data_IF_921752140988
#
_entry.id   IF_921752140988
#
_cell.length_a   1.000
_cell.length_b   1.000
_cell.length_c   1.000
_cell.angle_alpha   90.00
_cell.angle_beta   90.00
_cell.angle_gamma   90.00
#
_symmetry.space_group_name_H-M   'P 1'
#
loop_
_entity.id
_entity.type
_entity.pdbx_description
1 polymer ?
#
# COMPACT_ATOMS: atom_id res chain seq x y z
N UNK A 1 1.03 1.91 -2.92
CA UNK A 1 1.97 3.35 -2.42
C UNK A 1 1.34 3.81 -1.02
N UNK A 2 2.30 4.70 -0.73
CA UNK A 2 1.43 5.66 0.37
C UNK A 2 0.25 6.54 -0.01
N UNK A 3 -0.40 7.63 0.59
CA UNK A 3 -1.98 7.82 -0.12
C UNK A 3 -0.72 9.42 -0.58
N UNK A 4 -0.17 9.84 0.15
CA UNK A 4 0.80 11.02 -0.76
C UNK A 4 1.24 10.98 -2.11
N UNK A 5 1.51 9.82 -2.25
CA UNK A 5 2.02 9.51 -4.05
C UNK A 5 0.55 8.97 -4.52
N UNK A 6 0.22 8.25 -4.10
CA UNK A 6 -1.31 8.54 -5.49
C UNK A 6 -2.18 9.80 -5.18
N UNK A 7 -1.42 10.95 -4.57
CA UNK A 7 -2.35 12.10 -4.66
C UNK A 7 -1.56 12.89 -5.59
N UNK A 8 -0.33 13.02 -5.50
CA UNK A 8 0.58 13.73 -6.28
C UNK A 8 0.69 12.79 -7.49
N UNK A 9 0.66 11.74 -8.22
CA UNK A 9 0.52 11.14 -9.48
C UNK A 9 -0.46 11.61 -9.77
N UNK A 10 -1.69 11.26 -9.53
CA UNK A 10 -2.75 11.75 -10.28
C UNK A 10 -3.18 13.07 -10.71
N UNK A 11 -2.53 14.08 -9.42
CA UNK A 11 -2.11 15.21 -9.85
C UNK A 11 -1.63 15.60 -11.58
N UNK A 12 -0.60 14.76 -11.31
CA UNK A 12 0.43 14.93 -12.74
C UNK A 12 -0.16 14.10 -13.72
N UNK A 13 -0.49 13.41 -13.71
CA UNK A 13 -1.95 12.53 -14.65
C UNK A 13 -3.31 13.68 -14.79
N UNK A 14 -3.24 14.07 -13.94
CA UNK A 14 -4.30 15.05 -14.35
C UNK A 14 -3.84 16.49 -15.49
N UNK A 15 -2.92 17.16 -15.01
CA UNK A 15 -1.89 17.94 -15.67
C UNK A 15 -1.69 17.62 -17.39
N UNK A 16 -1.76 16.33 -17.69
CA UNK A 16 -1.83 15.46 -18.82
C UNK A 16 -2.83 15.80 -19.80
N UNK A 17 -3.96 15.97 -19.08
CA UNK A 17 -5.55 15.98 -19.57
C UNK A 17 -5.30 16.97 -20.88
N UNK A 18 -5.21 17.07 -21.99
CA UNK A 18 -5.33 17.66 -22.90
C UNK A 18 -6.48 19.46 -22.36
N UNK A 19 -5.93 20.61 -22.38
CA UNK A 19 -6.20 21.61 -21.73
C UNK A 19 -6.94 22.13 -20.42
N UNK A 20 -6.45 21.03 -19.82
CA UNK A 20 -6.49 20.89 -18.26
C UNK A 20 -5.65 22.45 -17.22
N UNK A 21 -3.99 22.12 -17.95
CA UNK A 21 -3.55 23.40 -17.47
C UNK A 21 -3.88 24.66 -18.20
N UNK A 22 -4.21 24.64 -19.09
CA UNK A 22 -5.26 26.32 -19.36
C UNK A 22 -5.49 26.40 -18.94
N UNK A 23 -6.98 25.69 -18.58
CA UNK A 23 -8.12 25.75 -17.91
C UNK A 23 -8.37 26.08 -16.56
N UNK A 24 -7.75 25.69 -15.89
CA UNK A 24 -7.08 25.53 -14.44
C UNK A 24 -6.35 27.30 -14.41
N UNK A 25 -5.39 27.66 -15.55
CA UNK A 25 -4.69 29.11 -15.22
C UNK A 25 -5.83 30.25 -14.99
N UNK A 26 -6.57 29.96 -15.95
CA UNK A 26 -7.97 31.09 -16.99
C UNK A 26 -8.40 31.40 -15.99
N UNK A 27 -9.31 29.77 -15.13
CA UNK A 27 -10.23 30.02 -14.71
C UNK A 27 -10.64 29.90 -12.97
N UNK A 28 -9.24 29.55 -12.85
CA UNK A 28 -8.72 30.03 -10.97
C UNK A 28 -9.14 28.63 -10.52
N UNK A 29 -9.47 28.13 -11.43
CA UNK A 29 -10.10 26.00 -11.02
C UNK A 29 -9.15 25.44 -10.39
N UNK A 30 -10.12 25.01 -9.62
CA UNK A 30 -8.91 23.70 -8.49
C UNK A 30 -9.24 22.12 -9.80
N UNK A 31 -8.84 22.19 -10.70
CA UNK A 31 -9.07 21.25 -11.90
C UNK A 31 -8.28 20.06 -11.58
N UNK A 32 -6.56 20.75 -11.70
CA UNK A 32 -5.93 19.22 -11.44
C UNK A 32 -5.91 18.62 -10.04
N UNK A 33 -6.26 19.72 -8.76
CA UNK A 33 -6.37 18.87 -7.25
C UNK A 33 -7.70 18.56 -7.33
N UNK A 34 -8.40 18.39 -8.10
CA UNK A 34 -9.52 17.46 -8.58
C UNK A 34 -8.78 15.61 -8.89
N UNK A 35 -8.28 16.49 -9.61
CA UNK A 35 -7.39 14.97 -10.20
C UNK A 35 -6.70 14.12 -9.36
N UNK A 36 -5.80 15.03 -7.94
CA UNK A 36 -5.46 14.35 -7.02
C UNK A 36 -6.24 13.58 -6.05
N UNK A 37 -7.33 14.53 -5.40
CA UNK A 37 -8.34 13.99 -4.75
C UNK A 37 -9.16 12.54 -5.23
N UNK A 38 -9.22 12.74 -6.98
CA UNK A 38 -9.95 11.27 -7.03
C UNK A 38 -8.80 9.94 -6.97
N UNK A 39 -7.60 10.77 -7.49
CA UNK A 39 -6.42 9.64 -7.00
C UNK A 39 -6.19 9.21 -5.62
N UNK A 40 -6.67 10.09 -4.32
CA UNK A 40 -6.62 9.16 -2.76
C UNK A 40 -8.03 8.56 -2.41
N UNK A 41 -8.82 8.89 -2.92
CA UNK A 41 -10.34 8.91 -3.23
C UNK A 41 -10.86 7.12 -2.72
N UNK A 42 -10.16 6.04 -3.14
CA UNK A 42 -10.43 4.73 -2.90
C UNK A 42 -9.86 4.13 -1.54
N UNK A 43 -8.71 4.29 -1.46
CA UNK A 43 -8.09 4.48 0.24
C UNK A 43 -8.63 4.93 0.92
N UNK A 44 -9.63 6.23 0.65
CA UNK A 44 -10.00 6.91 1.66
C UNK A 44 -11.67 6.39 1.89
N UNK A 45 -12.13 6.05 1.14
CA UNK A 45 -13.22 4.87 0.71
C UNK A 45 -13.52 3.98 1.62
N UNK A 46 -12.07 2.83 1.65
CA UNK A 46 -12.01 1.86 2.12
C UNK A 46 -11.72 2.11 3.41
N UNK A 47 -10.96 2.45 4.19
CA UNK A 47 -10.40 3.22 5.57
C UNK A 47 -11.24 3.93 6.52
N UNK A 48 -11.96 5.05 5.45
CA UNK A 48 -12.85 5.89 6.33
C UNK A 48 -14.18 5.16 6.48
N UNK A 49 -15.03 4.27 5.67
CA UNK A 49 -16.19 3.89 5.13
C UNK A 49 -16.36 2.13 5.23
N UNK A 50 -15.33 1.71 4.12
CA UNK A 50 -15.41 0.44 4.07
C UNK A 50 -15.52 -0.77 5.41
N UNK A 51 -13.94 -0.16 5.93
CA UNK A 51 -13.46 -0.59 7.13
C UNK A 51 -14.55 -1.23 8.02
N UNK A 52 -15.51 -0.15 8.24
CA UNK A 52 -16.31 -0.51 9.44
C UNK A 52 -17.71 -0.79 9.13
N UNK A 53 -17.73 -0.83 7.68
CA UNK A 53 -18.95 -1.46 7.29
C UNK A 53 -18.45 -3.13 7.17
N UNK A 54 -17.19 -3.29 7.12
CA UNK A 54 -16.95 -4.82 6.80
C UNK A 54 -17.67 -5.92 7.75
N UNK A 55 -17.69 -6.89 7.75
CA UNK A 55 -18.85 -7.94 8.54
C UNK A 55 -17.52 -9.01 8.92
N UNK A 56 -16.93 -9.21 10.12
CA UNK A 56 -16.20 -10.34 10.72
C UNK A 56 -17.20 -11.21 11.41
N UNK A 57 -16.74 -12.64 10.80
CA UNK A 57 -17.25 -13.99 11.42
C UNK A 57 -16.45 -13.82 13.00
N UNK A 58 -15.55 -13.60 12.98
CA UNK A 58 -14.48 -13.82 14.26
C UNK A 58 -13.38 -12.51 14.30
N UNK A 59 -14.08 -11.95 15.76
CA UNK A 59 -12.70 -10.99 16.12
C UNK A 59 -11.84 -11.50 17.47
N UNK A 60 -10.44 -11.96 16.87
CA UNK A 60 -9.81 -12.38 18.05
C UNK A 60 -8.57 -10.97 18.64
N UNK A 61 -9.22 -10.98 19.86
CA UNK A 61 -8.53 -10.39 21.29
C UNK A 61 -7.50 -11.37 21.86
N UNK A 62 -6.18 -11.37 22.01
CA UNK A 62 -5.22 -11.86 22.61
C UNK A 62 -5.27 -10.95 24.08
N UNK A 63 -4.38 -11.87 24.96
CA UNK A 63 -4.28 -11.66 26.27
C UNK A 63 -2.90 -10.32 26.44
N UNK A 64 -3.07 -9.88 27.33
CA UNK A 64 -1.49 -8.55 27.41
C UNK A 64 -0.20 -9.51 27.76
N UNK A 65 -0.93 -10.48 28.02
CA UNK A 65 0.70 -11.60 27.83
C UNK A 65 -0.03 -12.16 27.18
N UNK A 66 0.13 -12.33 25.54
CA UNK A 66 -0.35 -13.68 25.00
C UNK A 66 0.39 -15.01 25.01
N UNK A 67 -0.16 -15.99 24.90
CA UNK A 67 0.17 -17.33 24.46
C UNK A 67 0.77 -16.85 22.81
N UNK A 68 1.94 -17.29 22.34
CA UNK A 68 1.44 -17.15 20.78
C UNK A 68 1.14 -18.65 20.44
N UNK A 69 1.28 -19.59 20.88
CA UNK A 69 0.43 -20.60 20.62
C UNK A 69 -0.97 -20.57 20.35
N UNK A 70 -2.40 -19.91 21.54
CA UNK A 70 -3.49 -19.74 21.16
C UNK A 70 -3.75 -18.99 19.77
N UNK A 71 -2.63 -17.77 19.97
CA UNK A 71 -3.05 -16.92 18.24
C UNK A 71 -3.03 -17.93 16.92
N UNK A 72 -1.67 -18.55 17.28
CA UNK A 72 -1.49 -19.68 16.05
C UNK A 72 -2.93 -20.01 15.82
N UNK A 73 -3.40 -20.91 16.68
CA UNK A 73 -4.29 -21.96 17.08
C UNK A 73 -5.79 -21.05 16.67
N UNK A 74 -5.55 -19.95 16.92
CA UNK A 74 -7.19 -19.20 16.99
C UNK A 74 -6.91 -18.98 14.96
N UNK A 75 -5.71 -18.51 14.34
CA UNK A 75 -5.96 -18.82 12.92
C UNK A 75 -6.26 -19.76 12.23
N UNK A 76 -5.38 -21.05 12.94
CA UNK A 76 -5.66 -22.46 12.43
C UNK A 76 -7.10 -22.76 12.00
N UNK A 77 -7.75 -22.65 13.17
CA UNK A 77 -9.35 -22.84 13.67
C UNK A 77 -10.04 -22.28 12.70
N UNK A 78 -9.79 -20.96 12.10
CA UNK A 78 -9.89 -20.02 10.90
C UNK A 78 -10.62 -20.55 9.99
N UNK A 79 -9.09 -21.23 9.43
CA UNK A 79 -8.74 -21.35 8.19
C UNK A 79 -9.49 -22.55 7.96
N UNK A 80 -10.10 -23.58 9.15
CA UNK A 80 -10.38 -24.69 8.94
C UNK A 80 -11.72 -24.94 9.09
N UNK A 81 -12.30 -23.91 9.87
CA UNK A 81 -13.20 -23.56 9.38
C UNK A 81 -13.97 -22.80 7.71
N UNK A 82 -13.02 -22.50 7.25
CA UNK A 82 -13.41 -21.74 6.00
C UNK A 82 -13.66 -22.85 4.84
N UNK A 83 -12.86 -23.94 5.43
CA UNK A 83 -12.49 -25.48 4.38
C UNK A 83 -13.72 -26.20 4.37
N UNK A 84 -14.08 -26.81 6.11
CA UNK A 84 -15.21 -27.03 6.46
C UNK A 84 -16.68 -26.82 5.82
N UNK A 85 -16.65 -25.39 6.01
CA UNK A 85 -17.85 -24.32 5.49
C UNK A 85 -18.02 -24.52 3.94
N UNK A 86 -17.04 -24.28 3.47
CA UNK A 86 -16.67 -24.05 2.16
C UNK A 86 -17.57 -22.20 1.54
N UNK A 87 -17.17 -21.52 2.52
CA UNK A 87 -17.29 -19.90 2.25
C UNK A 87 -16.50 -19.46 3.12
N UNK A 88 -16.62 -17.83 2.64
CA UNK A 88 -14.78 -17.54 3.06
C UNK A 88 -15.60 -17.13 4.73
N UNK A 89 -14.28 -16.86 5.27
CA UNK A 89 -14.59 -16.58 6.76
C UNK A 89 -13.64 -15.62 7.16
N UNK A 90 -14.24 -14.65 7.70
CA UNK A 90 -13.49 -13.00 8.00
C UNK A 90 -13.18 -13.33 9.39
N UNK A 91 -11.29 -13.02 9.82
CA UNK A 91 -11.45 -12.87 10.80
C UNK A 91 -10.65 -11.50 11.09
N UNK A 92 -10.87 -10.73 11.92
CA UNK A 92 -9.91 -9.60 12.58
C UNK A 92 -8.92 -9.98 13.74
N UNK A 93 -7.57 -9.92 13.69
CA UNK A 93 -6.77 -9.91 15.35
C UNK A 93 -6.50 -8.69 15.53
N UNK A 94 -6.42 -8.17 16.62
CA UNK A 94 -6.64 -7.48 17.94
C UNK A 94 -5.34 -7.19 17.88
N UNK A 95 -4.47 -5.98 18.17
CA UNK A 95 -3.17 -5.64 18.54
C UNK A 95 -3.53 -5.77 20.19
N UNK A 96 -1.88 -5.80 20.78
CA UNK A 96 -2.23 -6.04 22.10
C UNK A 96 -2.11 -4.72 22.63
N UNK A 97 -2.67 -3.62 23.36
CA UNK A 97 -2.48 -2.58 23.72
C UNK A 97 -1.91 -2.41 25.26
N UNK A 98 -0.38 -1.96 25.27
CA UNK A 98 -0.04 -1.83 26.90
C UNK A 98 -0.53 -0.65 27.43
N UNK A 99 -0.60 0.68 26.67
CA UNK A 99 -0.47 1.74 27.24
C UNK A 99 -0.80 2.74 26.46
N UNK A 100 -1.39 4.16 26.62
CA UNK A 100 -1.27 4.94 25.72
C UNK A 100 -0.57 5.21 24.26
N UNK A 101 0.25 5.03 24.58
CA UNK A 101 1.68 4.64 23.62
C UNK A 101 2.83 3.79 23.45
N UNK A 102 1.83 2.29 23.91
CA UNK A 102 2.68 1.08 23.91
C UNK A 102 1.43 -0.15 23.88
N UNK A 103 1.69 -0.96 22.67
CA UNK A 103 1.79 -1.78 22.05
C UNK A 103 2.77 -3.24 22.08
N UNK A 104 2.57 -4.04 22.57
CA UNK A 104 2.85 -5.63 22.30
C UNK A 104 3.13 -5.88 20.92
N UNK A 105 4.41 -5.97 20.38
CA UNK A 105 4.26 -6.32 18.87
C UNK A 105 4.35 -8.00 18.51
N UNK A 106 3.40 -8.85 17.52
CA UNK A 106 3.73 -9.81 17.48
C UNK A 106 3.73 -9.78 15.58
N UNK A 107 4.07 -11.17 15.45
CA UNK A 107 4.32 -11.12 13.98
C UNK A 107 3.43 -12.65 13.44
N UNK A 108 3.07 -12.91 12.42
CA UNK A 108 1.91 -13.90 12.01
C UNK A 108 2.80 -14.72 10.59
N UNK A 109 3.14 -15.74 10.44
CA UNK A 109 3.74 -16.18 9.21
C UNK A 109 3.16 -17.85 9.29
N UNK A 110 2.78 -17.72 7.22
CA UNK A 110 2.12 -19.02 7.12
C UNK A 110 2.74 -19.66 6.69
N UNK A 111 3.40 -21.26 7.11
CA UNK A 111 4.52 -21.80 6.63
C UNK A 111 3.65 -23.09 5.94
N UNK A 112 3.95 -22.87 4.29
CA UNK A 112 3.77 -24.01 3.34
C UNK A 112 4.29 -25.12 3.25
N UNK A 113 5.62 -24.94 3.70
CA UNK A 113 6.48 -26.44 3.83
C UNK A 113 5.78 -27.25 4.83
N UNK A 114 5.50 -26.47 6.34
CA UNK A 114 4.50 -27.45 7.46
C UNK A 114 3.61 -28.03 6.99
N UNK A 115 2.98 -27.17 6.94
CA UNK A 115 1.07 -26.73 6.47
C UNK A 115 1.31 -26.34 8.40
N UNK A 116 1.19 -25.50 8.79
CA UNK A 116 1.34 -24.35 9.99
C UNK A 116 1.44 -22.91 9.88
N UNK A 117 0.39 -22.22 10.84
CA UNK A 117 0.25 -21.05 11.42
C UNK A 117 1.58 -20.93 12.53
N UNK A 118 2.45 -19.91 12.23
CA UNK A 118 3.73 -19.41 13.20
C UNK A 118 3.65 -18.19 13.26
N UNK A 119 3.16 -17.95 15.18
CA UNK A 119 3.17 -16.71 15.42
C UNK A 119 4.88 -16.56 16.60
N UNK A 120 4.94 -15.52 16.22
CA UNK A 120 6.05 -14.63 17.26
C UNK A 120 5.91 -13.84 18.22
N UNK A 121 5.80 -13.91 19.31
CA UNK A 121 5.95 -12.58 19.74
C UNK A 121 6.92 -11.56 19.83
N UNK A 122 7.09 -10.33 19.86
CA UNK A 122 7.70 -9.30 19.48
C UNK A 122 8.33 -8.40 21.09
N UNK A 123 9.04 -7.27 20.88
CA UNK A 123 8.95 -6.48 22.01
C UNK A 123 7.95 -5.34 21.69
N UNK A 124 8.04 -4.43 22.84
CA UNK A 124 6.50 -3.59 23.02
C UNK A 124 7.50 -2.45 22.31
N UNK A 125 6.47 -1.58 21.30
CA UNK A 125 6.69 -0.74 20.12
C UNK A 125 5.61 0.50 20.58
N UNK A 126 6.38 1.74 20.00
CA UNK A 126 5.59 2.81 20.40
C UNK A 126 4.88 3.05 19.48
N UNK A 127 3.96 3.67 19.24
CA UNK A 127 2.84 4.43 18.01
C UNK A 127 3.89 4.75 16.66
N UNK A 128 5.24 5.01 16.71
CA UNK A 128 6.23 5.22 15.60
C UNK A 128 6.42 3.58 15.02
N UNK A 129 6.31 2.71 15.85
CA UNK A 129 6.49 1.07 15.51
C UNK A 129 7.91 0.99 16.00
N UNK A 130 8.72 1.99 17.07
CA UNK A 130 10.04 1.52 17.20
C UNK A 130 10.11 0.42 18.74
N UNK A 131 10.76 -0.36 18.63
CA UNK A 131 11.00 -1.13 19.36
C UNK A 131 11.66 -0.29 21.01
N UNK A 132 11.06 -1.03 21.86
CA UNK A 132 12.05 -0.88 23.18
C UNK A 132 13.07 -1.80 23.69
N UNK A 133 14.16 -1.13 23.52
CA UNK A 133 14.79 -2.35 24.05
C UNK A 133 14.49 -2.76 25.57
N UNK A 134 15.32 -4.08 25.51
CA UNK A 134 15.14 -4.67 26.89
C UNK A 134 13.30 -5.52 26.92
N UNK A 135 12.69 -5.37 26.47
CA UNK A 135 10.79 -5.16 26.32
C UNK A 135 10.87 -6.23 25.52
N UNK A 136 11.79 -7.57 25.05
CA UNK A 136 11.34 -8.49 24.14
C UNK A 136 10.62 -9.65 25.39
N UNK A 137 10.27 -10.62 24.74
CA UNK A 137 9.74 -11.75 26.52
C UNK A 137 10.44 -12.10 27.12
N UNK A 138 11.01 -13.11 28.06
CA UNK A 138 11.61 -13.24 28.58
C UNK A 138 11.46 -15.03 28.31
N UNK A 139 10.14 -15.36 28.12
CA UNK A 139 9.58 -16.73 28.08
C UNK A 139 9.90 -17.47 26.57
N UNK A 140 8.98 -18.19 26.21
CA UNK A 140 8.27 -18.88 24.96
C UNK A 140 7.77 -17.71 24.07
N UNK A 141 8.53 -17.57 22.87
CA UNK A 141 8.25 -16.53 21.85
C UNK A 141 7.54 -17.35 20.64
N UNK A 142 7.22 -18.11 20.45
CA UNK A 142 7.55 -18.73 19.18
C UNK A 142 6.27 -19.93 19.54
N UNK A 143 4.82 -19.71 18.72
CA UNK A 143 3.89 -20.14 19.05
C UNK A 143 3.53 -21.01 17.17
N UNK A 144 3.30 -22.22 17.54
CA UNK A 144 2.60 -23.23 16.05
C UNK A 144 1.24 -23.54 16.54
N UNK A 145 0.58 -23.93 15.34
CA UNK A 145 -0.99 -24.50 15.01
C UNK A 145 -0.82 -25.13 13.53
N UNK A 146 -1.01 -26.72 13.47
CA UNK A 146 -0.98 -27.43 12.25
C UNK A 146 -2.16 -26.69 11.65
N UNK A 147 -2.52 -26.51 10.43
CA UNK A 147 -3.66 -26.14 9.57
C UNK A 147 -4.08 -27.54 8.85
N UNK A 148 -5.48 -28.15 8.77
CA UNK A 148 -6.18 -29.44 8.30
C UNK A 148 -5.80 -28.88 6.95
N UNK A 149 -6.12 -28.15 6.14
CA UNK A 149 -6.40 -27.90 4.74
C UNK A 149 -5.20 -27.45 3.97
N UNK A 150 -4.99 -27.83 2.83
CA UNK A 150 -3.81 -26.90 2.00
C UNK A 150 -4.18 -25.84 1.91
N UNK A 151 -3.56 -24.67 2.16
CA UNK A 151 -3.44 -23.01 1.74
C UNK A 151 -2.86 -22.37 0.62
N UNK A 152 -2.99 -21.25 0.46
CA UNK A 152 -2.20 -20.10 -0.56
C UNK A 152 -2.30 -18.69 -0.15
N UNK A 153 -1.20 -18.68 0.07
CA UNK A 153 -0.54 -17.24 0.45
C UNK A 153 -0.88 -16.63 -0.46
N UNK A 154 -1.54 -14.97 -0.53
CA UNK A 154 -1.24 -14.35 -1.82
C UNK A 154 -0.65 -12.81 -1.47
N UNK A 155 0.01 -12.75 -0.01
CA UNK A 155 0.14 -11.45 0.26
C UNK A 155 1.78 -11.67 0.76
N UNK A 156 2.36 -10.75 1.42
CA UNK A 156 3.78 -11.23 2.17
C UNK A 156 4.01 -12.20 2.97
N UNK A 157 4.99 -13.05 3.30
CA UNK A 157 5.27 -13.95 4.00
C UNK A 157 5.04 -13.31 5.24
N UNK A 158 5.32 -12.99 5.76
CA UNK A 158 5.48 -12.37 6.88
C UNK A 158 4.52 -11.13 7.81
N UNK A 159 3.61 -10.91 8.44
CA UNK A 159 2.69 -10.37 8.85
C UNK A 159 3.01 -9.60 10.24
N UNK A 160 3.86 -8.37 10.68
CA UNK A 160 3.81 -7.69 11.76
C UNK A 160 2.53 -6.79 12.03
N UNK A 161 2.00 -7.27 13.46
CA UNK A 161 1.06 -6.57 14.16
C UNK A 161 1.36 -6.15 15.25
N UNK A 162 1.54 -4.64 15.04
CA UNK A 162 2.15 -3.80 16.01
C UNK A 162 1.35 -2.45 16.61
N UNK A 163 0.67 -2.33 15.62
CA UNK A 163 -0.54 -0.63 16.66
C UNK A 163 -1.72 -0.80 16.01
N UNK A 164 -2.47 0.54 16.28
CA UNK A 164 -3.89 0.38 15.82
C UNK A 164 -4.49 -0.57 16.70
N UNK A 165 -5.23 -1.16 15.47
CA UNK A 165 -6.64 -2.31 15.31
C UNK A 165 -6.10 -3.25 15.14
N UNK A 166 -5.20 -3.61 14.52
CA UNK A 166 -4.30 -5.09 13.95
C UNK A 166 -5.12 -5.23 12.37
N UNK A 167 -4.61 -6.37 11.89
CA UNK A 167 -5.18 -6.63 10.86
C UNK A 167 -6.31 -7.37 10.46
N UNK A 168 -7.05 -7.65 9.50
CA UNK A 168 -7.62 -8.57 9.28
C UNK A 168 -7.92 -9.49 7.78
N UNK A 169 -7.77 -10.64 8.24
CA UNK A 169 -7.72 -12.12 7.28
C UNK A 169 -8.96 -12.23 6.66
N UNK A 170 -9.38 -12.44 5.10
CA UNK A 170 -10.27 -13.43 4.92
C UNK A 170 -9.88 -14.99 4.36
N UNK A 171 -9.94 -16.00 4.93
CA UNK A 171 -9.93 -16.96 4.72
C UNK A 171 -10.97 -17.70 3.74
N UNK A 172 -10.53 -18.01 2.31
CA UNK A 172 -11.69 -18.45 1.32
C UNK A 172 -11.47 -19.83 0.59
N UNK A 173 -12.41 -20.51 1.02
CA UNK A 173 -12.36 -21.50 0.30
C UNK A 173 -12.59 -21.59 -1.56
N UNK A 174 -11.23 -22.37 -2.38
CA UNK A 174 -11.29 -22.26 -3.37
C UNK A 174 -10.81 -23.26 -4.02
N UNK A 175 -11.31 -23.84 -5.26
CA UNK A 175 -10.47 -24.51 -5.83
C UNK A 175 -10.23 -26.16 -4.50
N UNK A 176 -10.64 -26.84 -3.74
CA UNK A 176 -10.25 -27.72 -2.51
C UNK A 176 -9.02 -26.95 -1.62
N UNK A 177 -8.63 -25.71 -1.92
CA UNK A 177 -7.46 -25.18 -0.99
C UNK A 177 -8.01 -23.78 -0.44
N UNK A 178 -7.28 -23.09 0.93
CA UNK A 178 -7.72 -21.84 1.45
C UNK A 178 -7.38 -20.93 0.82
N UNK A 179 -7.76 -19.78 -0.02
CA UNK A 179 -7.07 -18.76 0.02
C UNK A 179 -6.75 -17.69 1.18
N UNK A 180 -5.53 -16.94 1.13
CA UNK A 180 -5.55 -16.14 2.57
C UNK A 180 -5.58 -14.99 2.26
N UNK A 181 -6.68 -13.77 1.80
CA UNK A 181 -6.64 -12.47 1.68
C UNK A 181 -6.45 -11.33 2.33
N UNK A 182 -5.14 -10.99 2.82
CA UNK A 182 -4.91 -9.76 3.61
C UNK A 182 -5.82 -8.39 3.47
N UNK A 183 -6.31 -8.09 4.40
CA UNK A 183 -7.18 -7.12 4.23
C UNK A 183 -8.51 -7.15 3.56
N UNK A 184 -9.22 -8.27 3.60
CA UNK A 184 -10.20 -8.39 2.96
C UNK A 184 -11.18 -7.88 1.93
N UNK A 185 -11.62 -6.46 3.11
CA UNK A 185 -12.44 -5.42 2.75
C UNK A 185 -11.67 -4.29 1.37
N UNK A 186 -10.56 -4.29 2.10
CA UNK A 186 -9.55 -3.18 1.00
C UNK A 186 -9.81 -4.04 -0.45
N UNK A 187 -9.24 -2.56 -1.65
CA UNK A 187 -9.31 -3.11 -2.83
C UNK A 187 -10.11 -3.61 -3.45
N UNK A 188 -11.85 -3.93 -2.89
CA UNK A 188 -12.48 -4.55 -3.73
C UNK A 188 -13.32 -3.65 -4.75
N UNK A 189 -14.54 -3.44 -4.16
CA UNK A 189 -15.08 -2.61 -4.95
C UNK A 189 -14.88 -0.93 -5.49
N UNK A 190 -13.87 -0.54 -4.33
CA UNK A 190 -13.61 1.00 -4.36
C UNK A 190 -12.80 0.91 -5.12
N UNK A 191 -11.41 0.26 -5.77
CA UNK A 191 -10.74 -0.28 -6.33
C UNK A 191 -10.82 -1.19 -7.82
N UNK A 192 -12.17 -0.25 -8.69
CA UNK A 192 -12.60 -0.84 -10.13
C UNK A 192 -12.36 0.28 -10.93
N UNK A 193 -12.07 -0.10 -12.40
CA UNK A 193 -11.72 1.31 -13.09
C UNK A 193 -13.75 1.37 -13.94
N UNK A 194 -14.40 0.56 -13.70
CA UNK A 194 -16.26 0.88 -13.93
C UNK A 194 -16.33 1.57 -12.60
N UNK A 195 -16.06 1.66 -11.36
CA UNK A 195 -16.02 2.99 -10.68
C UNK A 195 -15.42 4.24 -11.00
N UNK A 196 -14.60 4.60 -11.75
CA UNK A 196 -13.65 5.32 -12.02
C UNK A 196 -14.52 5.78 -13.22
N UNK A 197 -14.81 5.20 -13.90
CA UNK A 197 -15.72 5.60 -15.35
C UNK A 197 -17.00 5.82 -14.93
N UNK A 198 -17.35 5.36 -13.87
CA UNK A 198 -18.89 5.87 -12.81
C UNK A 198 -18.84 7.26 -12.39
N UNK A 199 -17.67 7.53 -11.97
CA UNK A 199 -17.52 8.44 -11.35
C UNK A 199 -17.04 9.67 -12.38
N UNK A 200 -16.07 9.53 -13.37
CA UNK A 200 -16.07 10.58 -14.29
C UNK A 200 -17.27 10.65 -14.97
N UNK A 201 -18.01 10.01 -15.28
CA UNK A 201 -19.28 10.14 -16.61
C UNK A 201 -20.05 11.04 -15.23
N UNK A 202 -20.29 10.48 -13.95
CA UNK A 202 -21.18 11.74 -13.19
C UNK A 202 -20.28 13.08 -13.02
N UNK A 203 -18.81 12.87 -12.65
CA UNK A 203 -18.57 14.31 -12.75
C UNK A 203 -18.47 14.89 -13.95
N UNK A 204 -18.60 14.61 -15.21
CA UNK A 204 -18.95 15.14 -16.87
C UNK A 204 -20.14 15.55 -17.09
N UNK A 205 -21.11 14.66 -16.47
CA UNK A 205 -22.46 14.97 -16.12
C UNK A 205 -23.40 16.49 -15.56
N UNK A 206 -22.71 16.21 -13.99
CA UNK A 206 -22.60 17.55 -12.93
C UNK A 206 -22.14 19.12 -13.68
N UNK A 207 -21.08 19.27 -14.16
CA UNK A 207 -20.03 20.06 -14.20
C UNK A 207 -21.21 20.57 -16.07
N UNK A 208 -21.46 19.70 -16.55
CA UNK A 208 -22.16 20.08 -18.12
C UNK A 208 -23.16 20.37 -17.87
N UNK A 209 -24.26 20.38 -16.84
CA UNK A 209 -25.68 20.44 -16.68
C UNK A 209 -25.19 21.74 -15.43
N UNK A 210 -24.38 22.33 -14.91
CA UNK A 210 -24.27 23.51 -14.65
C UNK A 210 -24.00 24.43 -14.96
N UNK A 211 -22.63 24.53 -16.20
CA UNK A 211 -22.43 24.98 -17.36
C UNK A 211 -23.31 25.31 -18.91
N UNK A 212 -24.67 24.72 -18.51
CA UNK A 212 -25.73 24.88 -19.73
C UNK A 212 -25.00 24.21 -21.42
N UNK A 213 -23.64 22.79 -21.06
CA UNK A 213 -22.94 22.76 -21.74
C UNK A 213 -22.39 21.86 -21.81
N UNK A 214 -22.59 20.54 -23.17
CA UNK A 214 -22.93 19.38 -22.99
C UNK A 214 -20.80 18.24 -23.12
N UNK A 215 -20.64 19.50 -23.88
CA UNK A 215 -18.74 19.37 -23.94
C UNK A 215 -17.89 19.86 -23.09
N UNK A 216 -17.77 20.81 -23.71
CA UNK A 216 -16.78 21.98 -22.57
C UNK A 216 -17.57 22.76 -21.62
N UNK A 217 -17.19 22.80 -20.38
CA UNK A 217 -16.01 22.31 -19.41
C UNK A 217 -16.22 20.39 -19.01
N UNK A 218 -17.67 20.17 -19.16
CA UNK A 218 -17.83 19.10 -18.86
C UNK A 218 -16.70 17.72 -19.06
N UNK A 219 -16.63 17.67 -20.73
CA UNK A 219 -15.58 16.11 -20.43
C UNK A 219 -14.39 16.34 -19.84
N UNK A 220 -14.07 17.41 -19.90
CA UNK A 220 -12.53 17.93 -19.00
C UNK A 220 -12.36 16.99 -17.61
N UNK A 221 -13.85 17.93 -16.72
CA UNK A 221 -13.72 17.05 -15.66
C UNK A 221 -13.74 15.61 -15.70
N UNK A 222 -14.95 15.66 -16.34
CA UNK A 222 -15.00 14.23 -16.28
C UNK A 222 -13.38 12.97 -16.48
N UNK A 223 -12.60 13.12 -17.31
CA UNK A 223 -11.35 12.84 -18.15
C UNK A 223 -10.48 13.17 -16.96
N UNK A 224 -10.80 14.28 -16.05
CA UNK A 224 -9.34 14.19 -14.94
C UNK A 224 -10.08 13.24 -14.00
N UNK A 225 -11.35 13.28 -13.40
CA UNK A 225 -11.88 12.27 -12.44
C UNK A 225 -11.29 10.73 -12.66
N UNK A 226 -11.87 10.47 -13.65
CA UNK A 226 -11.70 9.20 -14.05
C UNK A 226 -9.94 8.54 -14.22
N UNK A 227 -9.62 9.68 -14.76
CA UNK A 227 -7.80 9.68 -15.14
C UNK A 227 -7.07 9.77 -13.58
N UNK A 228 -7.36 10.19 -12.62
CA UNK A 228 -7.49 10.76 -11.26
C UNK A 228 -7.40 9.47 -10.89
N UNK A 229 -8.81 8.69 -10.49
CA UNK A 229 -9.05 7.29 -10.01
C UNK A 229 -8.47 6.26 -10.48
N UNK A 230 -8.25 6.54 -11.67
CA UNK A 230 -7.55 4.87 -12.07
C UNK A 230 -5.76 4.86 -12.21
N UNK A 231 -5.33 6.28 -12.13
CA UNK A 231 -3.86 6.18 -11.78
C UNK A 231 -3.77 5.54 -9.98
N UNK A 232 -4.71 5.84 -9.19
CA UNK A 232 -4.26 4.85 -8.18
C UNK A 232 -4.63 3.19 -8.16
N UNK A 233 -5.64 3.07 -9.03
CA UNK A 233 -5.48 1.59 -9.36
C UNK A 233 -4.36 0.69 -10.17
N UNK A 234 -4.37 1.54 -10.92
CA UNK A 234 -3.11 0.96 -11.74
C UNK A 234 -1.78 0.78 -10.78
N UNK A 235 -1.46 1.93 -9.81
CA UNK A 235 -0.42 2.24 -8.68
C UNK A 235 -0.41 0.80 -7.88
N UNK A 236 -1.83 0.29 -7.56
CA UNK A 236 -2.05 -0.55 -6.54
C UNK A 236 -1.91 -2.10 -7.19
N UNK A 237 -1.46 -2.11 -8.81
CA UNK A 237 -1.43 -3.66 -9.51
C UNK A 237 0.06 -3.65 -8.96
N UNK A 238 0.21 -2.60 -8.77
CA UNK A 238 2.31 -3.07 -8.70
C UNK A 238 2.75 -3.44 -7.49
N UNK A 239 1.84 -3.59 -6.41
CA UNK A 239 1.96 -4.18 -5.50
C UNK A 239 1.37 -5.53 -5.13
N UNK A 240 1.36 -6.39 -4.10
CA UNK A 240 1.16 -7.43 -3.44
C UNK A 240 -0.06 -7.77 -3.67
N UNK A 241 -0.96 -6.82 -3.21
CA UNK A 241 -2.85 -7.22 -3.05
C UNK A 241 -3.70 -7.00 -4.25
N UNK A 242 -2.63 -6.08 -5.22
CA UNK A 242 -3.83 -6.31 -6.62
C UNK A 242 -5.06 -5.05 -5.83
N UNK A 243 -5.90 -5.33 -7.75
CA UNK A 243 -7.22 -5.00 -7.29
C UNK A 243 -8.41 -5.29 -7.82
N UNK A 244 -9.77 -5.43 -7.43
CA UNK A 244 -10.46 -5.72 -8.19
C UNK A 244 -11.03 -5.29 -9.58
N UNK A 245 -9.98 -4.97 -10.33
CA UNK A 245 -10.33 -3.98 -11.66
C UNK A 245 -11.87 -4.08 -12.30
N UNK A 246 -12.76 -4.56 -12.39
CA UNK A 246 -13.89 -4.85 -13.36
C UNK A 246 -15.36 -4.77 -12.40
N UNK A 247 -15.06 -4.60 -10.93
CA UNK A 247 -16.29 -4.68 -9.64
C UNK A 247 -17.47 -3.74 -10.39
N UNK A 248 -18.74 -4.11 -10.82
CA UNK A 248 -19.34 -5.25 -10.27
C UNK A 248 -19.58 -6.86 -10.70
N UNK A 249 -18.68 -6.72 -12.17
CA UNK A 249 -18.56 -7.89 -13.15
C UNK A 249 -18.06 -9.03 -12.30
N UNK A 250 -16.42 -7.97 -11.63
CA UNK A 250 -16.02 -9.25 -11.07
C UNK A 250 -16.07 -9.60 -9.46
N UNK A 251 -15.76 -10.06 -8.72
CA UNK A 251 -15.69 -10.10 -7.37
C UNK A 251 -14.20 -10.81 -6.67
N UNK A 252 -13.39 -10.89 -7.72
CA UNK A 252 -12.29 -11.24 -7.12
C UNK A 252 -10.69 -10.02 -7.35
N UNK A 253 -10.33 -9.81 -6.51
CA UNK A 253 -8.53 -9.18 -6.92
C UNK A 253 -7.95 -9.86 -8.00
N UNK A 254 -7.85 -9.25 -8.94
CA UNK A 254 -6.84 -9.31 -9.68
C UNK A 254 -5.40 -9.27 -8.88
N UNK A 255 -4.78 -10.25 -8.87
CA UNK A 255 -3.39 -10.13 -8.31
C UNK A 255 -2.43 -8.76 -9.09
N UNK A 256 -1.46 -8.29 -8.20
CA UNK A 256 -0.50 -7.43 -8.32
C UNK A 256 0.70 -7.84 -8.95
N UNK A 257 1.43 -7.75 -9.10
CA UNK A 257 2.89 -7.76 -9.87
C UNK A 257 4.24 -8.05 -8.69
N UNK A 258 3.91 -7.36 -7.39
CA UNK A 258 4.86 -7.91 -6.75
C UNK A 258 6.03 -6.98 -7.23
N UNK A 259 6.34 -5.81 -7.50
CA UNK A 259 7.52 -5.05 -7.83
C UNK A 259 7.60 -3.80 -6.63
N UNK A 260 6.77 -4.02 -5.72
CA UNK A 260 7.22 -2.58 -4.59
C UNK A 260 5.90 -3.05 -3.59
N UNK A 261 6.78 -2.84 -2.20
CA UNK A 261 5.63 -2.78 -1.11
C UNK A 261 4.75 -1.67 -1.35
N UNK A 262 4.28 -1.18 0.25
CA UNK A 262 3.40 0.32 0.24
C UNK A 262 4.22 1.16 0.90
N UNK A 263 5.08 0.57 1.48
CA UNK A 263 6.22 0.99 2.83
C UNK A 263 7.41 1.32 1.88
N UNK A 264 7.82 0.63 0.49
CA UNK A 264 9.40 0.77 0.40
C UNK A 264 9.34 2.08 -0.03
N UNK A 265 10.43 3.07 0.39
CA UNK A 265 11.12 4.36 0.18
C UNK A 265 11.28 4.85 -1.15
N UNK A 266 11.89 3.95 -2.01
CA UNK A 266 12.71 4.14 -2.78
C UNK A 266 11.78 4.21 -3.86
N UNK A 267 10.62 3.25 -4.52
CA UNK A 267 9.31 3.29 -5.50
C UNK A 267 8.61 4.75 -5.36
N UNK A 268 7.75 4.97 -3.83
CA UNK A 268 7.37 5.89 -3.52
C UNK A 268 8.02 7.26 -3.47
N UNK A 269 9.38 7.45 -3.21
CA UNK A 269 10.05 8.63 -3.91
C UNK A 269 10.00 9.08 -5.44
N UNK A 270 10.81 7.62 -6.05
CA UNK A 270 11.02 7.96 -7.13
C UNK A 270 9.57 8.44 -7.93
N UNK A 271 8.30 7.70 -7.97
CA UNK A 271 6.93 7.81 -7.89
C UNK A 271 6.67 9.06 -8.18
N UNK A 272 6.94 9.85 -6.74
CA UNK A 272 6.22 11.69 -6.17
C UNK A 272 7.57 12.01 -7.31
N UNK A 273 8.87 12.20 -6.95
CA UNK A 273 9.90 12.78 -8.15
C UNK A 273 9.37 12.87 -9.02
N UNK A 274 8.94 11.30 -10.09
CA UNK A 274 8.42 11.42 -11.67
C UNK A 274 7.43 12.36 -11.91
N UNK A 275 6.69 12.27 -10.74
CA UNK A 275 5.33 13.22 -10.88
C UNK A 275 5.30 14.78 -11.12
N UNK A 276 6.00 15.07 -9.66
CA UNK A 276 6.22 16.18 -9.97
C UNK A 276 6.79 17.20 -11.47
N UNK A 277 7.84 16.23 -11.35
CA UNK A 277 8.47 16.68 -13.02
C UNK A 277 7.77 16.98 -13.98
N UNK A 278 6.35 15.88 -14.11
CA UNK A 278 5.54 15.42 -15.13
C UNK A 278 4.56 16.98 -14.72
N UNK A 279 4.27 16.93 -13.71
CA UNK A 279 3.09 18.37 -13.27
C UNK A 279 4.21 19.89 -13.67
N UNK A 280 5.28 19.86 -13.41
CA UNK A 280 6.46 21.29 -13.73
C UNK A 280 6.37 21.18 -14.70
N UNK A 281 6.97 20.24 -16.01
CA UNK A 281 6.84 20.46 -17.52
C UNK A 281 5.36 21.03 -17.51
N UNK A 282 4.49 19.88 -17.27
CA UNK A 282 3.21 20.44 -18.21
C UNK A 282 2.59 22.01 -17.46
N UNK A 283 2.86 22.63 -16.71
CA UNK A 283 2.50 23.84 -15.75
C UNK A 283 3.49 24.36 -16.55
N UNK A 284 4.37 24.58 -17.00
CA UNK A 284 5.73 25.35 -18.08
C UNK A 284 5.03 25.67 -19.63
N UNK A 285 4.33 24.36 -19.97
CA UNK A 285 4.11 24.17 -21.39
C UNK A 285 2.52 24.92 -21.60
N UNK A 286 1.95 24.79 -20.42
CA UNK A 286 0.56 25.39 -21.06
C UNK A 286 -0.05 26.17 -20.14
N UNK A 287 0.76 27.07 -19.01
CA UNK A 287 0.97 28.38 -18.15
C UNK A 287 0.88 29.31 -19.12
N UNK A 288 -0.44 30.07 -19.29
CA UNK A 288 -0.05 31.71 -20.42
C UNK A 288 1.22 32.39 -19.71
N UNK A 289 2.33 32.50 -20.45
CA UNK A 289 3.47 33.21 -20.21
C UNK A 289 2.91 34.90 -19.91
N UNK A 290 2.95 35.01 -18.58
CA UNK A 290 2.99 36.91 -18.24
C UNK A 290 4.02 37.34 -18.33
N UNK A 291 3.97 38.78 -19.44
CA UNK A 291 5.08 39.35 -19.32
C UNK A 291 6.18 39.99 -18.22
N UNK A 292 6.10 38.89 -16.90
CA UNK A 292 6.58 39.68 -15.91
C UNK A 292 8.20 38.57 -15.98
N UNK A 293 8.07 37.82 -16.58
CA UNK A 293 8.89 36.74 -16.17
C UNK A 293 9.91 36.34 -17.54
N UNK A 294 10.91 36.45 -17.72
CA UNK A 294 11.63 35.94 -18.82
C UNK A 294 11.60 34.12 -19.43
N UNK A 295 11.16 34.42 -20.62
CA UNK A 295 10.69 32.91 -20.95
C UNK A 295 12.41 32.38 -21.11
N UNK A 296 11.97 31.02 -20.27
CA UNK A 296 13.48 30.48 -19.75
C UNK A 296 13.11 29.06 -20.99
N UNK A 297 14.01 29.17 -22.18
CA UNK A 297 13.66 28.01 -23.46
C UNK A 297 14.11 27.22 -23.07
N UNK A 298 13.62 26.08 -22.19
CA UNK A 298 13.70 24.73 -22.38
C UNK A 298 13.47 23.76 -22.95
N UNK A 299 14.04 22.69 -24.00
CA UNK A 299 13.94 21.49 -24.33
C UNK A 299 13.62 20.78 -23.44
N UNK A 300 12.60 19.81 -24.09
CA UNK A 300 12.11 18.79 -23.09
C UNK A 300 13.30 17.71 -22.97
N UNK A 301 14.30 17.21 -23.87
CA UNK A 301 14.99 16.49 -23.59
C UNK A 301 16.20 17.09 -22.51
N UNK A 302 16.75 18.27 -22.68
CA UNK A 302 17.28 18.92 -21.58
C UNK A 302 16.83 19.33 -20.34
N UNK A 303 15.14 19.33 -19.97
CA UNK A 303 14.80 19.04 -19.12
C UNK A 303 14.61 17.90 -18.20
N UNK A 304 14.37 16.62 -18.95
CA UNK A 304 14.62 15.41 -18.55
C UNK A 304 16.12 14.85 -18.66
N UNK A 305 16.70 15.28 -18.75
CA UNK A 305 18.25 15.04 -18.49
C UNK A 305 18.35 16.06 -16.84
N UNK A 306 18.08 17.14 -17.16
CA UNK A 306 18.46 18.13 -15.42
C UNK A 306 17.28 17.69 -14.29
N UNK A 307 16.11 16.89 -14.79
CA UNK A 307 15.74 16.32 -13.53
C UNK A 307 15.26 15.20 -13.08
N UNK A 308 15.92 14.29 -14.57
CA UNK A 308 15.30 13.01 -14.23
C UNK A 308 16.75 12.45 -14.23
N UNK A 309 17.23 12.53 -15.33
CA UNK A 309 18.53 11.45 -15.00
C UNK A 309 20.15 11.95 -14.57
N UNK A 310 20.20 13.07 -14.36
CA UNK A 310 21.27 13.90 -13.25
C UNK A 310 20.98 13.46 -11.79
N UNK A 311 19.24 14.04 -11.27
CA UNK A 311 19.24 12.98 -10.01
C UNK A 311 19.70 11.57 -9.74
N UNK A 312 19.02 10.77 -10.33
CA UNK A 312 18.98 9.22 -10.77
C UNK A 312 20.60 9.09 -10.37
N UNK A 313 21.03 9.52 -11.72
CA UNK A 313 22.83 9.44 -11.23
C UNK A 313 23.87 9.73 -10.22
N UNK A 314 23.04 10.62 -9.57
CA UNK A 314 23.58 11.47 -8.04
C UNK A 314 23.16 10.27 -7.06
N UNK A 315 21.77 9.96 -6.87
CA UNK A 315 21.37 9.11 -6.25
C UNK A 315 21.67 7.58 -6.40
N UNK A 316 22.24 6.56 -7.83
CA UNK A 316 23.00 5.61 -7.70
C UNK A 316 24.41 6.35 -7.15
N UNK A 317 25.18 7.12 -7.64
CA UNK A 317 26.58 7.41 -6.89
C UNK A 317 26.59 7.28 -5.60
N UNK A 318 25.45 8.04 -5.01
CA UNK A 318 25.73 8.03 -3.47
C UNK A 318 25.19 7.03 -2.88
N UNK A 319 24.32 6.17 -3.33
CA UNK A 319 24.14 4.72 -2.58
C UNK A 319 25.38 3.40 -2.58
N UNK A 320 26.28 4.36 -3.76
CA UNK A 320 27.15 3.09 -3.67
C UNK A 320 28.47 3.86 -3.22
N UNK A 321 28.49 5.24 -2.99
CA UNK A 321 29.31 5.85 -1.84
C UNK A 321 29.07 4.97 -0.56
N UNK A 322 27.65 4.95 -0.22
CA UNK A 322 27.12 4.69 1.51
C UNK A 322 27.08 3.13 1.55
N UNK A 323 27.51 2.32 0.44
CA UNK A 323 27.94 0.73 1.13
C UNK A 323 29.06 0.92 1.74
N UNK A 324 29.32 0.86 2.91
CA UNK A 324 30.73 0.42 3.93
C UNK A 324 31.01 -0.84 2.96
N UNK A 325 32.49 -0.56 2.34
CA UNK A 325 33.12 -2.23 2.38
C UNK A 325 32.90 -3.08 3.02
N UNK A 326 32.53 -4.16 2.68
CA UNK A 326 32.35 -5.38 3.03
C UNK A 326 34.02 -5.81 3.56
N UNK A 327 34.26 -5.32 4.87
CA UNK A 327 35.82 -5.65 5.26
C UNK A 327 35.75 -4.42 6.67
N UNK A 328 35.74 -5.07 7.37
CA UNK A 328 36.24 -6.31 8.13
C UNK A 328 35.52 -7.42 9.35
N UNK A 329 34.94 -8.71 8.53
CA UNK A 329 34.98 -9.71 9.63
C UNK A 329 36.39 -9.76 10.46
N UNK A 330 35.84 -8.97 12.19
CA UNK A 330 37.09 -9.60 12.69
C UNK A 330 37.03 -11.27 12.73
N UNK A 331 38.26 -11.80 12.43
CA UNK A 331 38.83 -13.23 12.47
C UNK A 331 38.16 -13.91 13.75
N UNK A 332 37.89 -15.05 13.82
CA UNK A 332 37.32 -15.97 14.85
C UNK A 332 38.21 -15.99 15.63
N UNK A 333 37.84 -15.46 17.04
CA UNK A 333 39.30 -15.89 18.01
C UNK A 333 39.03 -17.33 18.18
N UNK A 334 39.87 -17.41 17.67
CA UNK A 334 40.40 -19.06 17.77
C UNK A 334 40.17 -19.80 19.30
N UNK A 335 39.58 -20.61 19.63
CA UNK A 335 39.33 -21.46 20.83
C UNK A 335 41.23 -22.24 20.85
N UNK A 336 41.25 -21.35 21.64
CA UNK A 336 43.33 -22.25 22.08
C UNK A 336 42.55 -22.70 23.52
N UNK A 337 42.15 -24.09 23.31
CA UNK A 337 42.08 -25.32 24.31
C UNK A 337 44.00 -25.33 24.01
N UNK A 338 44.50 -24.87 25.57
CA UNK A 338 45.62 -25.83 25.76
C UNK A 338 45.41 -26.11 27.19
N UNK A 339 45.42 -27.63 27.15
CA UNK A 339 44.90 -28.06 28.32
C UNK A 339 46.39 -28.39 29.04
N UNK A 340 46.78 -29.22 30.11
CA UNK A 340 47.40 -29.54 31.12
C UNK A 340 48.91 -28.95 31.23
N UNK A 341 49.45 -29.17 32.99
CA UNK A 341 50.18 -29.04 33.15
C UNK A 341 50.98 -28.20 34.75
N UNK A 342 49.96 -27.82 35.63
CA UNK A 342 50.87 -28.07 37.05
C UNK A 342 49.97 -27.83 38.12
#
# INVERSE_FOLDING_TARGET
MKGFTHFISATAVASCVPGAVSYTAEHTAYLLAVGGIFGILPDTIDFKLNQFLHKYDDIYEPAQEPDPGDIAAAIARNMDRAYGEKRQINMHLQTIRLGADLWRQYTIRFDGGTNEVVVEIGPVVNTGKVPMAGTEPAGEREGRAKISCPFRQNYDALTTVSIFSGPSYGFAYKDGRVDIHFIPWHRSWSHSVTLAAALGLAGWAIVSLAHGAWLYPGWLYGAVIMLGYCTHIIEDQFGFMGSNLFFPFTKERARGTHWMRSGDALPNFATVWLSVVVLFWNLYKFTPQTSGFPPVHLSGFSYLVYLVVIPAVLMLIGRQMLKEPATAAAPPEEDEEDEVVS
#
